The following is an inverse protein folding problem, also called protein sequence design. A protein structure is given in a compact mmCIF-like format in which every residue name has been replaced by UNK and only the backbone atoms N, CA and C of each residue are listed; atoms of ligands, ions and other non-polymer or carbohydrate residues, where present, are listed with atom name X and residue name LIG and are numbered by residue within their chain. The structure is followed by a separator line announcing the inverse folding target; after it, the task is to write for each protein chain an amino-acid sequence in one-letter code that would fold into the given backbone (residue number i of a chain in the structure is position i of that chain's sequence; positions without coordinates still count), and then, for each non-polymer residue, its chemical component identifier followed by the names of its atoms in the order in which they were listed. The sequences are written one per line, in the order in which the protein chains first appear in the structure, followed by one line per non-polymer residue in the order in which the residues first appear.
data_IF_464730827400
#
_entry.id   IF_464730827400
#
_cell.length_a   1.000
_cell.length_b   1.000
_cell.length_c   1.000
_cell.angle_alpha   90.00
_cell.angle_beta   90.00
_cell.angle_gamma   90.00
#
_symmetry.space_group_name_H-M   'P 1'
#
loop_
_entity.id
_entity.type
_entity.pdbx_description
1 polymer ?
#
# COMPACT_ATOMS: atom_id res chain seq x y z
N UNK A 1 -10.87 -6.05 -14.20
CA UNK A 1 -10.38 -6.19 -13.11
C UNK A 1 -10.44 -4.48 -12.65
N UNK A 2 -11.16 -4.16 -11.16
CA UNK A 2 -11.17 -3.06 -10.50
C UNK A 2 -9.92 -2.92 -9.66
N UNK A 3 -9.15 -1.57 -10.40
CA UNK A 3 -8.34 -1.12 -10.00
C UNK A 3 -8.68 0.03 -8.76
N UNK A 4 -7.62 0.53 -7.84
CA UNK A 4 -8.22 1.33 -6.95
C UNK A 4 -6.95 2.62 -7.34
N UNK A 5 -7.42 3.56 -7.12
CA UNK A 5 -6.02 4.81 -7.40
C UNK A 5 -6.08 5.45 -5.85
N UNK A 6 -4.46 5.30 -5.39
CA UNK A 6 -4.35 5.95 -3.92
C UNK A 6 -3.64 7.10 -3.70
N UNK A 7 -4.43 8.06 -3.41
CA UNK A 7 -3.57 9.46 -2.53
C UNK A 7 -2.71 9.87 -1.07
N UNK A 8 -1.64 10.06 -1.14
CA UNK A 8 -0.63 9.91 0.16
C UNK A 8 -0.66 11.40 0.80
N UNK A 9 -0.50 11.86 1.77
CA UNK A 9 -0.38 13.21 2.51
C UNK A 9 0.90 12.96 3.27
N UNK A 10 1.52 13.91 2.77
CA UNK A 10 3.00 14.29 3.71
C UNK A 10 3.14 14.26 5.12
N UNK A 11 3.70 13.83 5.72
CA UNK A 11 3.28 14.33 7.52
C UNK A 11 4.35 15.64 7.41
N UNK A 12 3.82 16.48 8.00
CA UNK A 12 4.31 18.29 8.52
C UNK A 12 5.33 18.16 9.21
N UNK A 13 6.54 17.52 9.13
CA UNK A 13 7.62 18.18 10.29
C UNK A 13 8.50 19.40 9.65
N UNK A 14 8.77 20.32 10.93
CA UNK A 14 9.32 21.23 11.05
C UNK A 14 10.95 20.63 11.05
N UNK A 15 11.26 20.50 10.02
CA UNK A 15 13.10 20.05 10.08
C UNK A 15 13.82 21.29 9.00
N UNK A 16 14.81 21.46 9.34
CA UNK A 16 15.46 22.04 8.25
C UNK A 16 15.59 21.85 7.12
N UNK A 17 15.43 20.09 7.00
CA UNK A 17 15.62 19.38 5.60
C UNK A 17 14.21 18.79 5.09
N UNK A 18 13.48 19.95 4.63
CA UNK A 18 11.56 19.61 4.65
C UNK A 18 11.77 18.22 3.53
N UNK A 19 11.03 17.08 4.27
CA UNK A 19 10.50 16.38 3.00
C UNK A 19 10.04 16.56 2.03
N UNK A 20 10.47 16.02 0.55
CA UNK A 20 9.48 15.96 -0.64
C UNK A 20 9.24 15.01 -0.93
N UNK A 21 8.44 14.83 -1.49
CA UNK A 21 7.35 13.66 -2.59
C UNK A 21 8.48 13.14 -3.77
N UNK A 22 9.04 11.93 -3.60
CA UNK A 22 9.23 11.13 -4.33
C UNK A 22 8.40 9.92 -4.98
N UNK A 23 7.99 9.49 -6.25
CA UNK A 23 7.31 8.76 -6.70
C UNK A 23 8.81 7.90 -7.26
N UNK A 24 8.66 6.34 -6.19
CA UNK A 24 9.64 5.64 -6.73
C UNK A 24 8.87 4.16 -7.95
N UNK A 25 9.70 3.51 -8.43
CA UNK A 25 9.36 2.15 -9.13
C UNK A 25 9.72 0.68 -7.91
N UNK A 26 8.59 0.26 -7.30
CA UNK A 26 8.49 -0.48 -6.07
C UNK A 26 9.53 -1.78 -6.17
N UNK A 27 9.93 -2.26 -8.00
CA UNK A 27 10.73 -3.54 -7.18
C UNK A 27 11.87 -3.20 -7.98
N UNK A 28 12.22 -1.83 -8.11
CA UNK A 28 13.53 -1.19 -7.95
C UNK A 28 13.60 -1.03 -6.26
N UNK A 29 12.99 -0.44 -5.93
CA UNK A 29 13.20 -0.15 -4.18
C UNK A 29 13.20 -1.64 -3.36
N UNK A 30 12.62 -2.17 -3.49
CA UNK A 30 12.82 -3.75 -3.04
C UNK A 30 14.04 -4.26 -3.04
N UNK A 31 14.62 -3.82 -3.91
CA UNK A 31 16.30 -4.63 -4.50
C UNK A 31 17.00 -4.03 -3.51
N UNK A 32 17.01 -2.17 -3.72
CA UNK A 32 18.06 -1.53 -2.24
C UNK A 32 17.41 -1.97 -1.11
N UNK A 33 16.53 -1.73 -0.68
CA UNK A 33 15.47 -2.22 0.41
C UNK A 33 16.24 -3.25 1.19
N UNK A 34 16.18 -4.58 0.35
CA UNK A 34 16.95 -5.82 0.45
C UNK A 34 18.52 -5.87 1.02
N UNK A 35 18.79 -4.80 0.93
CA UNK A 35 20.14 -4.56 1.37
C UNK A 35 20.58 -4.14 2.23
N UNK A 36 19.17 -3.32 3.25
CA UNK A 36 19.41 -2.89 4.87
C UNK A 36 18.80 -3.89 5.96
N UNK A 37 19.47 -3.43 7.00
CA UNK A 37 18.88 -4.07 7.92
C UNK A 37 17.28 -4.50 8.57
N UNK A 38 16.81 -3.28 8.00
CA UNK A 38 15.32 -3.26 7.94
C UNK A 38 14.32 -4.13 7.42
N UNK A 39 14.97 -5.00 6.19
CA UNK A 39 14.52 -5.68 5.83
C UNK A 39 13.16 -7.12 6.32
N UNK A 40 12.12 -6.19 5.80
CA UNK A 40 11.18 -7.42 6.82
C UNK A 40 10.26 -8.30 6.35
N UNK A 41 10.66 -8.59 4.65
CA UNK A 41 9.77 -9.07 4.05
C UNK A 41 11.26 -10.66 4.09
N UNK A 42 10.43 -11.58 4.11
CA UNK A 42 10.80 -13.11 3.54
C UNK A 42 11.00 -13.32 1.91
N UNK A 43 12.04 -14.05 1.43
CA UNK A 43 11.42 -13.78 0.17
C UNK A 43 10.52 -14.94 0.13
N UNK A 44 9.66 -14.70 -0.80
CA UNK A 44 8.54 -16.18 -1.42
C UNK A 44 7.66 -15.93 0.10
N UNK A 45 7.52 -15.03 1.09
CA UNK A 45 6.81 -15.17 1.92
C UNK A 45 6.10 -13.75 2.71
N UNK A 46 5.21 -13.77 2.63
CA UNK A 46 4.31 -12.20 3.01
C UNK A 46 4.45 -12.14 4.77
N UNK A 47 5.48 -12.91 5.54
CA UNK A 47 5.28 -12.80 6.93
C UNK A 47 6.29 -11.45 7.57
N UNK A 48 5.32 -10.43 8.19
CA UNK A 48 5.50 -8.92 8.07
C UNK A 48 6.70 -10.16 9.73
N UNK A 49 6.51 -9.16 10.43
CA UNK A 49 7.48 -9.08 11.50
C UNK A 49 6.48 -8.56 12.16
N UNK A 50 4.91 -8.26 11.95
CA UNK A 50 4.22 -7.80 12.70
C UNK A 50 2.88 -7.90 11.78
N UNK A 51 1.94 -8.63 11.33
CA UNK A 51 1.20 -9.37 10.80
C UNK A 51 -0.31 -8.60 11.22
N UNK A 52 0.03 -8.04 12.68
CA UNK A 52 -1.01 -6.69 12.64
C UNK A 52 -1.20 -5.61 12.34
N UNK A 53 0.24 -4.87 11.99
CA UNK A 53 0.08 -3.50 11.42
C UNK A 53 -0.40 -3.92 9.70
N UNK A 54 0.86 -4.67 9.39
CA UNK A 54 0.52 -5.21 7.58
C UNK A 54 -1.43 -5.66 7.72
N UNK A 55 -1.77 -5.97 8.76
CA UNK A 55 -3.52 -6.34 8.22
C UNK A 55 -4.32 -4.95 8.63
N UNK A 56 -3.71 -3.70 9.51
CA UNK A 56 -4.06 -2.63 9.92
C UNK A 56 -3.87 -1.70 8.59
N UNK A 57 -2.77 -1.70 8.02
CA UNK A 57 -2.39 -1.39 6.46
C UNK A 57 -3.65 -1.49 5.52
N UNK A 58 -4.12 -2.81 5.35
CA UNK A 58 -5.30 -3.25 4.35
C UNK A 58 -6.10 -3.14 4.41
N UNK A 59 -6.60 -2.90 6.29
CA UNK A 59 -8.01 -2.47 6.18
C UNK A 59 -7.92 -0.89 5.73
N UNK A 60 -7.03 -0.19 6.10
CA UNK A 60 -7.11 1.49 5.61
C UNK A 60 -7.34 1.34 3.89
N UNK A 61 -6.41 0.54 2.90
CA UNK A 61 -6.32 0.85 1.52
C UNK A 61 -7.52 0.42 1.53
N UNK A 62 -8.61 -0.67 1.92
CA UNK A 62 -10.02 -1.38 1.30
C UNK A 62 -11.10 -0.10 1.58
N UNK A 63 -10.92 0.22 2.64
CA UNK A 63 -11.49 1.60 3.34
C UNK A 63 -11.46 2.81 2.34
N UNK A 64 -10.22 2.94 1.51
CA UNK A 64 -10.42 4.41 1.11
C UNK A 64 -9.61 5.12 2.01
N UNK A 65 -9.50 5.10 3.28
CA UNK A 65 -9.34 6.11 3.88
C UNK A 65 -7.88 6.72 3.81
N UNK A 66 -7.38 8.37 3.65
CA UNK A 66 -6.19 8.92 3.63
C UNK A 66 -5.30 8.16 4.47
N UNK A 67 -3.68 8.12 4.15
CA UNK A 67 -2.67 7.53 4.90
C UNK A 67 -1.43 8.13 4.75
N UNK A 68 -0.92 8.54 5.35
CA UNK A 68 0.38 9.17 5.55
C UNK A 68 1.47 8.27 4.63
N UNK A 69 2.11 9.20 3.89
CA UNK A 69 2.64 8.60 3.27
C UNK A 69 4.38 7.93 4.09
N UNK A 70 4.85 6.88 3.34
CA UNK A 70 5.91 6.07 4.19
C UNK A 70 7.32 7.53 3.84
N UNK A 71 7.84 7.40 4.92
CA UNK A 71 9.17 8.01 5.09
C UNK A 71 10.26 7.18 4.56
N UNK A 72 10.97 7.44 3.71
CA UNK A 72 12.36 6.76 3.02
C UNK A 72 13.94 7.81 3.51
N UNK A 73 14.80 6.90 3.94
CA UNK A 73 15.62 7.35 4.00
C UNK A 73 17.08 6.77 2.83
N UNK A 74 18.25 7.20 2.60
CA UNK A 74 19.46 6.36 2.44
C UNK A 74 20.22 6.44 3.61
N UNK A 75 21.03 5.00 3.68
CA UNK A 75 21.74 4.74 4.80
C UNK A 75 23.17 5.53 4.08
N UNK A 76 24.37 5.05 5.31
CA UNK A 76 25.21 5.11 4.63
C UNK A 76 26.06 4.96 3.66
N UNK A 77 25.65 3.31 4.11
CA UNK A 77 26.17 2.49 3.10
C UNK A 77 25.74 2.19 1.64
N UNK A 78 24.32 3.49 1.33
CA UNK A 78 23.90 3.56 0.35
C UNK A 78 22.79 2.57 0.39
N UNK A 79 22.11 1.55 0.58
CA UNK A 79 20.79 0.93 0.83
C UNK A 79 19.53 2.25 1.45
N UNK A 80 18.59 1.75 0.85
CA UNK A 80 17.68 2.68 1.07
C UNK A 80 16.36 1.55 2.86
N UNK A 81 15.91 2.74 3.48
CA UNK A 81 14.88 2.03 4.66
C UNK A 81 14.23 3.05 4.75
N UNK A 82 13.17 2.66 5.89
CA UNK A 82 12.05 3.25 6.23
C UNK A 82 11.91 3.92 7.28
N UNK A 83 12.03 5.14 7.98
CA UNK A 83 11.78 5.95 8.51
C UNK A 83 10.37 5.47 9.67
N UNK A 84 9.19 5.11 8.41
CA UNK A 84 8.10 4.75 9.05
C UNK A 84 7.33 4.38 7.73
N UNK A 85 6.46 3.12 7.68
CA UNK A 85 5.70 3.01 6.64
C UNK A 85 5.75 1.90 5.92
N UNK A 86 6.73 0.97 6.50
CA UNK A 86 7.29 -0.03 5.74
C UNK A 86 6.50 -1.01 5.27
N UNK A 87 5.32 -1.15 6.38
CA UNK A 87 3.81 -2.17 6.50
C UNK A 87 3.13 -1.80 5.45
N UNK A 88 2.91 -0.32 5.05
CA UNK A 88 2.05 -0.06 4.04
C UNK A 88 2.65 -0.27 2.90
N UNK A 89 3.88 0.36 2.45
CA UNK A 89 4.71 -0.14 1.19
C UNK A 89 4.73 -1.62 0.91
N UNK A 90 4.97 -2.41 2.15
CA UNK A 90 4.82 -4.05 1.45
C UNK A 90 3.69 -4.65 1.46
N UNK A 91 2.23 -3.64 1.90
CA UNK A 91 0.78 -3.89 1.72
C UNK A 91 0.87 -4.01 0.02
N UNK A 92 1.02 -3.09 -0.26
CA UNK A 92 1.26 -1.91 -1.72
C UNK A 92 1.90 -3.16 -2.74
N UNK A 93 2.99 -3.31 -2.48
CA UNK A 93 4.04 -4.18 -2.85
C UNK A 93 3.21 -5.52 -3.37
N UNK A 94 2.87 -6.50 -2.07
CA UNK A 94 2.58 -7.88 -2.05
C UNK A 94 1.01 -8.06 -2.94
N UNK A 95 0.47 -6.64 -3.43
CA UNK A 95 -0.98 -6.56 -3.92
C UNK A 95 -0.89 -5.79 -5.21
N UNK A 96 0.64 -6.24 -5.84
CA UNK A 96 0.95 -5.81 -7.24
C UNK A 96 1.09 -4.17 -7.70
N UNK A 97 1.22 -3.79 -6.47
CA UNK A 97 1.64 -1.86 -7.03
C UNK A 97 3.14 -1.72 -7.53
N UNK A 98 3.20 -1.15 -8.66
CA UNK A 98 4.39 -0.56 -9.14
C UNK A 98 5.07 0.33 -9.15
N UNK A 99 3.95 1.48 -8.41
CA UNK A 99 4.74 2.86 -8.44
C UNK A 99 4.01 3.31 -6.87
N UNK A 100 4.70 4.01 -6.30
CA UNK A 100 4.62 4.82 -5.04
C UNK A 100 4.66 5.84 -4.94
N UNK A 101 4.20 6.83 -3.83
CA UNK A 101 5.00 7.75 -3.14
C UNK A 101 5.63 7.28 -2.10
N UNK A 102 6.79 8.24 -1.79
CA UNK A 102 7.46 8.57 -0.63
C UNK A 102 8.01 9.49 0.02
N UNK A 103 7.87 9.76 0.83
CA UNK A 103 8.43 11.08 2.06
C UNK A 103 9.86 10.97 2.24
N UNK A 104 10.80 11.49 1.49
CA UNK A 104 12.63 11.79 1.30
C UNK A 104 12.97 13.48 1.94
N UNK A 105 13.98 13.33 2.17
CA UNK A 105 14.76 14.58 3.19
C UNK A 105 14.95 15.40 1.62
N UNK A 106 14.94 16.43 1.74
CA UNK A 106 14.97 16.85 0.33
C UNK A 106 16.71 16.90 0.11
N UNK A 107 17.91 16.72 0.66
CA UNK A 107 19.10 16.71 0.68
C UNK A 107 19.38 15.28 -0.04
N UNK A 108 18.13 14.11 0.48
CA UNK A 108 18.75 12.77 -0.12
C UNK A 108 17.72 12.19 -1.34
N UNK A 109 16.55 13.40 -1.98
CA UNK A 109 15.62 12.88 -2.75
C UNK A 109 16.51 12.89 -3.86
N UNK A 110 17.48 13.18 -4.85
CA UNK A 110 18.24 13.09 -5.83
C UNK A 110 18.94 11.74 -6.04
N UNK A 111 19.24 11.00 -5.16
CA UNK A 111 19.68 9.74 -4.78
C UNK A 111 18.49 8.70 -4.55
N UNK A 112 17.46 8.99 -4.33
CA UNK A 112 16.42 7.89 -4.00
C UNK A 112 16.22 8.05 -5.42
N UNK A 113 15.43 9.27 -6.35
CA UNK A 113 15.41 9.57 -8.03
C UNK A 113 16.20 8.50 -8.97
N UNK A 114 17.54 8.15 -8.37
CA UNK A 114 18.55 7.76 -9.34
C UNK A 114 18.28 6.38 -8.86
N UNK A 115 18.16 6.08 -7.53
CA UNK A 115 18.26 4.53 -7.26
C UNK A 115 16.83 3.32 -7.63
N UNK A 116 15.87 4.90 -7.79
CA UNK A 116 14.20 3.85 -7.56
C UNK A 116 13.43 4.57 -8.30
N UNK A 117 13.60 5.98 -8.85
CA UNK A 117 12.66 6.49 -9.39
C UNK A 117 12.02 6.42 -10.50
N UNK A 118 10.54 6.58 -10.87
CA UNK A 118 9.58 5.90 -11.67
C UNK A 118 9.11 7.41 -12.50
N UNK A 119 8.36 7.27 -13.56
CA UNK A 119 7.83 8.59 -14.35
C UNK A 119 6.53 7.99 -13.97
N UNK A 120 5.95 6.73 -13.40
CA UNK A 120 4.51 6.15 -12.86
C UNK A 120 4.11 7.50 -12.14
N UNK A 121 2.76 8.00 -11.83
CA UNK A 121 1.81 9.26 -11.05
C UNK A 121 1.06 8.25 -10.47
N UNK A 122 0.78 7.40 -10.32
CA UNK A 122 -0.02 6.70 -9.80
C UNK A 122 0.15 5.50 -8.90
N UNK A 123 -0.38 5.01 -7.66
CA UNK A 123 -0.46 4.06 -6.65
C UNK A 123 -1.54 3.05 -7.12
N UNK A 124 -1.32 1.96 -7.65
CA UNK A 124 -2.84 1.12 -7.55
C UNK A 124 -2.05 0.03 -7.24
N UNK A 125 -3.25 -0.76 -6.78
CA UNK A 125 -3.27 -2.35 -6.19
C UNK A 125 -4.34 -3.00 -6.62
N UNK A 126 -4.33 -4.13 -6.51
CA UNK A 126 -5.17 -5.15 -6.90
C UNK A 126 -5.85 -5.81 -5.76
N UNK A 127 -7.44 -4.90 -5.03
CA UNK A 127 -7.68 -5.86 -3.92
C UNK A 127 -7.79 -7.24 -4.05
N UNK A 128 -7.46 -7.57 -2.62
CA UNK A 128 -7.47 -9.05 -2.64
C UNK A 128 -9.36 -9.33 -2.65
N UNK A 129 -9.34 -11.01 -3.15
CA UNK A 129 -10.53 -10.94 -3.94
C UNK A 129 -11.62 -11.19 -2.41
N UNK A 130 -12.50 -10.50 -2.07
CA UNK A 130 -13.18 -10.76 -0.85
C UNK A 130 -13.62 -12.15 -1.25
N UNK A 131 -13.74 -12.90 -0.34
CA UNK A 131 -14.58 -14.10 0.16
C UNK A 131 -16.02 -13.84 0.30
N UNK A 132 -16.43 -13.18 -0.24
CA UNK A 132 -17.97 -13.00 0.03
C UNK A 132 -18.68 -14.64 0.32
N UNK A 133 -19.18 -14.65 1.43
CA UNK A 133 -19.56 -16.59 1.97
C UNK A 133 -20.66 -16.34 1.27
N UNK A 134 -20.70 -17.07 0.39
CA UNK A 134 -22.03 -17.88 -0.99
C UNK A 134 -23.10 -17.53 -0.58
N UNK A 135 -23.10 -17.88 1.28
CA UNK A 135 -24.91 -18.43 1.63
C UNK A 135 -25.14 -16.67 1.82
N UNK A 136 -24.19 -15.04 2.16
CA UNK A 136 -24.84 -14.41 2.03
C UNK A 136 -25.51 -13.55 0.95
N UNK A 137 -24.83 -13.87 -0.38
CA UNK A 137 -25.49 -13.66 -1.66
C UNK A 137 -27.05 -14.61 -1.79
N UNK A 138 -27.29 -16.06 -1.55
CA UNK A 138 -28.13 -16.73 -0.90
C UNK A 138 -29.31 -16.13 -0.53
N UNK A 139 -29.27 -16.01 0.62
CA UNK A 139 -30.13 -14.81 1.41
C UNK A 139 -30.88 -14.00 1.14
N UNK A 140 -29.98 -13.05 0.36
CA UNK A 140 -30.75 -11.80 -0.04
C UNK A 140 -31.13 -12.02 -1.25
N UNK A 141 -31.04 -12.95 -2.16
CA UNK A 141 -31.66 -13.71 -3.37
C UNK A 141 -32.54 -14.12 -2.89
N UNK A 142 -32.76 -14.81 -1.98
CA UNK A 142 -34.49 -15.52 -1.30
C UNK A 142 -35.13 -14.86 -0.61
N UNK A 143 -34.91 -14.05 -0.10
CA UNK A 143 -35.82 -13.03 0.45
C UNK A 143 -35.98 -12.12 -0.47
N UNK A 144 -35.02 -12.09 -1.85
CA UNK A 144 -36.23 -10.94 -3.01
C UNK A 144 -37.02 -12.10 -3.73
N UNK A 145 -36.91 -13.18 -3.56
CA UNK A 145 -38.28 -13.90 -4.25
C UNK A 145 -39.18 -14.35 -3.28
N UNK A 146 -39.42 -14.48 -2.08
CA UNK A 146 -40.51 -14.55 -1.20
C UNK A 146 -41.04 -13.14 -1.15
N UNK A 147 -40.93 -12.15 -1.13
CA UNK A 147 -41.24 -10.53 -1.31
C UNK A 147 -42.15 -11.17 -2.55
N UNK A 148 -41.84 -11.20 -3.88
CA UNK A 148 -42.35 -11.02 -4.83
C UNK A 148 -43.13 -11.99 -5.27
N UNK A 149 -43.78 -13.04 -4.37
CA UNK A 149 -44.95 -14.09 -4.01
C UNK A 149 -46.07 -13.88 -3.43
N UNK A 150 -45.33 -13.18 -2.43
CA UNK A 150 -46.40 -12.09 -1.39
C UNK A 150 -47.52 -11.38 -2.00
N UNK A 151 -46.86 -10.74 -2.92
CA UNK A 151 -47.38 -9.60 -3.53
C UNK A 151 -48.59 -10.09 -4.80
N UNK A 152 -48.53 -10.97 -5.21
CA UNK A 152 -49.09 -11.53 -6.43
C UNK A 152 -50.68 -12.53 -6.04
N UNK A 153 -50.61 -12.20 -4.59
CA UNK A 153 -51.50 -13.06 -3.77
C UNK A 153 -52.86 -12.01 -2.88
N UNK A 154 -52.50 -10.78 -3.48
CA UNK A 154 -53.38 -9.38 -2.90
C UNK A 154 -54.60 -9.12 -3.65
#
# INVERSE_FOLDING_TARGET
MNWTVFSWDIGYRRAPDADVRVWIDIDAFDRCWFLSDQYIAVPGDASDDNSNRFAKAGKRFLAGEPMWMPEVSVERHGALSFRDGRHRYLWMREHGALSMEVAVARSQAPAVRRLCGTRRRTSWFIPPRSRVPTALVLGVLGLAAAGLVAVARS
#
